data_IF_424958662134
#
_entry.id   IF_424958662134
#
_cell.length_a   1.000
_cell.length_b   1.000
_cell.length_c   1.000
_cell.angle_alpha   90.00
_cell.angle_beta   90.00
_cell.angle_gamma   90.00
#
_symmetry.space_group_name_H-M   'P 1'
#
loop_
_entity.id
_entity.type
_entity.pdbx_description
1 polymer ?
#
# COMPACT_ATOMS: atom_id res chain seq x y z
N UNK A 1 5.36 -2.88 -33.58
CA UNK A 1 6.34 -2.37 -32.55
C UNK A 1 7.93 -2.35 -32.29
N UNK A 2 8.37 -1.59 -32.56
CA UNK A 2 9.96 -1.35 -32.42
C UNK A 2 10.44 -1.72 -31.27
N UNK A 3 11.94 -1.55 -30.76
CA UNK A 3 12.40 -1.50 -29.48
C UNK A 3 12.10 -0.02 -28.77
N UNK A 4 12.42 1.17 -29.71
CA UNK A 4 12.08 2.42 -29.29
C UNK A 4 10.84 2.75 -28.87
N UNK A 5 9.55 2.03 -29.59
CA UNK A 5 8.29 2.10 -29.18
C UNK A 5 8.19 1.82 -27.84
N UNK A 6 8.99 0.48 -27.59
CA UNK A 6 8.54 0.17 -26.60
C UNK A 6 9.14 1.13 -25.24
N UNK A 7 10.68 1.22 -25.41
CA UNK A 7 11.14 2.41 -24.64
C UNK A 7 10.27 3.58 -24.43
N UNK A 8 9.54 3.75 -25.46
CA UNK A 8 8.67 5.52 -25.11
C UNK A 8 7.40 4.85 -24.14
N UNK A 9 6.68 4.06 -24.58
CA UNK A 9 5.39 3.28 -23.73
C UNK A 9 5.98 3.14 -22.28
N UNK A 10 7.24 2.57 -21.84
CA UNK A 10 7.48 2.01 -20.36
C UNK A 10 8.16 3.35 -19.86
N UNK A 11 8.98 4.86 -20.48
CA UNK A 11 9.36 5.49 -20.24
C UNK A 11 7.69 6.53 -19.52
N UNK A 12 6.34 6.31 -20.43
CA UNK A 12 5.39 7.40 -20.50
C UNK A 12 4.72 6.29 -19.49
N UNK A 13 4.57 5.58 -19.07
CA UNK A 13 4.08 4.45 -17.89
C UNK A 13 5.02 4.95 -16.50
N UNK A 14 6.40 4.63 -16.57
CA UNK A 14 7.06 5.46 -15.48
C UNK A 14 6.56 6.76 -15.47
N UNK A 15 6.18 7.75 -15.88
CA UNK A 15 6.55 8.58 -15.54
C UNK A 15 4.73 9.36 -15.14
N UNK A 16 3.77 8.44 -15.41
CA UNK A 16 2.31 8.39 -14.96
C UNK A 16 2.43 8.07 -13.65
N UNK A 17 3.07 6.76 -13.55
CA UNK A 17 3.52 5.65 -12.32
C UNK A 17 4.14 6.78 -11.40
N UNK A 18 5.10 7.85 -11.41
CA UNK A 18 5.91 8.86 -10.64
C UNK A 18 4.57 9.95 -10.23
N UNK A 19 3.76 10.41 -11.10
CA UNK A 19 2.44 11.33 -10.70
C UNK A 19 1.36 10.55 -9.42
N UNK A 20 1.48 9.03 -9.08
CA UNK A 20 1.19 8.47 -8.56
C UNK A 20 -0.70 7.69 -9.30
N UNK A 21 -0.49 7.63 -10.80
CA UNK A 21 -1.60 7.20 -11.38
C UNK A 21 -1.79 5.75 -11.44
N UNK A 22 -2.47 5.21 -11.44
CA UNK A 22 -2.71 3.79 -11.87
C UNK A 22 -3.22 4.13 -13.34
N UNK A 23 -1.84 3.56 -13.95
CA UNK A 23 -1.97 3.01 -15.51
C UNK A 23 -2.16 1.59 -15.75
N UNK A 24 -3.21 1.41 -17.08
CA UNK A 24 -3.84 0.41 -17.62
C UNK A 24 -3.04 0.62 -18.83
N UNK A 25 -2.16 -1.10 -19.22
CA UNK A 25 -2.00 -1.29 -20.63
C UNK A 25 -3.36 -1.83 -21.69
N UNK A 26 -3.87 -1.14 -22.77
CA UNK A 26 -4.38 -1.77 -23.61
C UNK A 26 -4.16 -2.28 -24.91
N UNK A 27 -4.19 -3.50 -25.08
CA UNK A 27 -3.98 -4.23 -26.23
C UNK A 27 -4.91 -5.61 -26.64
N UNK A 28 -4.55 -6.11 -28.00
CA UNK A 28 -5.77 -6.16 -28.42
C UNK A 28 -4.91 -7.59 -29.43
N UNK A 29 -5.81 -8.78 -29.85
CA UNK A 29 -5.77 -9.57 -31.19
C UNK A 29 -6.38 -10.09 -31.96
N UNK A 30 -7.04 -10.18 -32.88
CA UNK A 30 -7.80 -10.96 -33.85
C UNK A 30 -7.95 -11.97 -33.66
N UNK A 31 -8.96 -13.34 -33.45
CA UNK A 31 -8.60 -14.88 -33.38
C UNK A 31 -10.32 -15.23 -33.66
N UNK A 32 -9.77 -16.15 -34.49
CA UNK A 32 -11.27 -17.10 -34.99
C UNK A 32 -12.11 -16.87 -33.68
N UNK A 33 -13.85 -17.04 -34.47
CA UNK A 33 -14.69 -17.37 -33.27
C UNK A 33 -14.67 -18.79 -32.94
N UNK A 34 -13.64 -19.69 -33.18
CA UNK A 34 -14.02 -21.15 -32.90
C UNK A 34 -12.62 -21.45 -32.13
N UNK A 35 -11.79 -20.70 -32.09
CA UNK A 35 -10.61 -20.72 -30.88
C UNK A 35 -11.16 -20.57 -29.30
N UNK A 36 -10.88 -21.36 -29.01
CA UNK A 36 -10.82 -21.95 -27.16
C UNK A 36 -10.00 -20.50 -26.65
N UNK A 37 -9.85 -19.35 -25.82
CA UNK A 37 -8.62 -18.85 -25.32
C UNK A 37 -8.62 -19.53 -24.07
N UNK A 38 -6.49 -19.20 -24.15
CA UNK A 38 -6.18 -19.82 -23.03
C UNK A 38 -5.18 -18.84 -22.41
N UNK A 39 -4.12 -19.62 -22.10
CA UNK A 39 -2.90 -17.88 -21.02
C UNK A 39 -2.05 -17.67 -22.28
N UNK A 40 -1.84 -19.10 -22.80
CA UNK A 40 -0.62 -18.79 -24.20
C UNK A 40 -1.46 -17.83 -25.86
N UNK A 41 -3.00 -17.41 -25.94
CA UNK A 41 -3.10 -16.17 -26.63
C UNK A 41 -3.24 -15.26 -26.31
N UNK A 42 -2.26 -14.64 -24.93
CA UNK A 42 -2.06 -13.62 -24.66
C UNK A 42 -1.02 -12.63 -25.09
N UNK A 43 0.01 -13.76 -26.31
CA UNK A 43 1.57 -12.96 -26.82
C UNK A 43 0.74 -12.93 -27.94
N UNK A 44 1.64 -11.88 -28.92
CA UNK A 44 1.94 -11.21 -29.83
C UNK A 44 0.59 -10.70 -29.98
N UNK A 45 0.06 -9.67 -28.94
CA UNK A 45 -1.23 -8.86 -29.10
C UNK A 45 -0.37 -7.36 -29.78
N UNK A 46 -1.58 -6.50 -30.54
CA UNK A 46 -1.26 -5.23 -30.73
C UNK A 46 -1.76 -4.45 -29.81
N UNK A 47 -0.76 -3.22 -29.19
CA UNK A 47 -0.60 -2.82 -28.20
C UNK A 47 -1.55 -1.39 -29.03
N UNK A 48 -2.96 -0.88 -28.25
CA UNK A 48 -3.48 0.41 -28.57
C UNK A 48 -3.41 1.49 -27.68
N UNK A 49 -2.94 1.85 -26.71
CA UNK A 49 -2.57 2.54 -25.44
C UNK A 49 -2.32 2.01 -23.99
N UNK A 50 -1.96 3.60 -23.08
CA UNK A 50 -1.94 3.88 -21.79
C UNK A 50 -3.15 4.51 -21.63
N UNK A 51 -4.38 4.06 -20.59
CA UNK A 51 -4.86 4.56 -19.51
C UNK A 51 -4.65 5.19 -18.23
N UNK A 52 -4.44 6.55 -18.30
CA UNK A 52 -3.48 6.39 -16.92
C UNK A 52 -5.16 7.11 -15.66
N UNK A 53 -5.22 6.78 -14.59
CA UNK A 53 -6.13 6.84 -13.47
C UNK A 53 -5.63 7.50 -12.54
N UNK A 54 -6.09 8.32 -11.56
CA UNK A 54 -5.89 8.35 -9.94
C UNK A 54 -6.96 7.73 -9.05
N UNK A 55 -6.35 7.27 -8.46
CA UNK A 55 -6.71 6.47 -7.16
C UNK A 55 -6.53 7.82 -6.03
N UNK A 56 -7.24 8.64 -6.26
CA UNK A 56 -6.90 9.76 -5.28
C UNK A 56 -7.12 9.63 -3.82
N UNK A 57 -6.46 9.78 -2.68
CA UNK A 57 -6.42 9.58 -1.35
C UNK A 57 -7.46 10.43 -1.12
N UNK A 58 -7.90 9.88 0.15
CA UNK A 58 -9.17 10.90 0.51
C UNK A 58 -9.02 11.81 1.01
N UNK A 59 -9.53 13.42 1.11
CA UNK A 59 -9.13 14.77 1.21
C UNK A 59 -8.39 14.70 2.54
N UNK A 60 -8.71 14.49 3.51
CA UNK A 60 -8.79 14.22 4.89
C UNK A 60 -7.18 13.40 5.45
N UNK A 61 -7.00 12.57 4.23
CA UNK A 61 -5.94 11.86 4.61
C UNK A 61 -4.57 12.88 4.84
N UNK A 62 -4.59 13.95 4.53
CA UNK A 62 -3.28 14.79 4.10
C UNK A 62 -3.41 15.49 6.08
N UNK A 63 -4.38 15.93 5.94
CA UNK A 63 -4.44 16.41 6.95
C UNK A 63 -4.35 15.36 8.59
N UNK A 64 -4.92 14.05 8.12
CA UNK A 64 -4.95 13.30 9.47
C UNK A 64 -3.64 12.74 9.42
N UNK A 65 -2.79 12.79 8.76
CA UNK A 65 -1.11 12.31 8.93
C UNK A 65 -0.68 13.65 9.58
N UNK A 66 -0.64 14.60 8.75
CA UNK A 66 0.51 15.99 9.63
C UNK A 66 -0.54 16.24 11.15
N UNK A 67 -1.82 15.70 11.71
CA UNK A 67 -2.05 15.62 12.76
C UNK A 67 -0.90 14.29 13.68
N UNK A 68 -1.27 12.97 12.86
CA UNK A 68 -0.17 12.06 13.63
C UNK A 68 1.11 12.59 13.82
N UNK A 69 1.74 12.93 12.77
CA UNK A 69 3.25 13.54 13.05
C UNK A 69 3.06 14.52 14.12
N UNK A 70 2.46 15.44 14.30
CA UNK A 70 2.17 16.69 15.59
C UNK A 70 2.01 15.94 16.94
N UNK A 71 1.18 15.00 16.62
CA UNK A 71 1.15 14.27 18.01
C UNK A 71 2.53 13.34 18.50
N UNK A 72 2.81 13.31 17.80
CA UNK A 72 4.12 12.29 17.84
C UNK A 72 4.43 10.57 17.64
N UNK A 73 3.43 10.76 16.58
CA UNK A 73 3.00 9.16 16.10
C UNK A 73 3.69 9.24 14.82
N UNK A 74 4.35 8.07 14.14
CA UNK A 74 4.94 7.89 12.54
C UNK A 74 3.84 6.97 12.36
N UNK A 75 3.45 7.90 10.59
CA UNK A 75 2.33 7.10 10.00
C UNK A 75 3.28 6.21 9.49
N UNK A 76 3.18 5.11 8.82
CA UNK A 76 3.50 4.16 8.38
C UNK A 76 2.75 4.05 6.77
N UNK A 77 2.99 3.83 5.91
CA UNK A 77 2.18 2.92 4.67
C UNK A 77 2.66 1.85 4.03
N UNK A 78 1.52 1.22 4.33
CA UNK A 78 1.95 -0.64 3.75
C UNK A 78 0.47 -1.13 2.98
N UNK A 79 0.96 -1.08 1.32
CA UNK A 79 0.33 -1.21 -0.06
C UNK A 79 0.85 -2.75 -0.64
N UNK A 80 -0.05 -2.95 -1.44
CA UNK A 80 0.15 -3.53 -2.46
C UNK A 80 0.37 -3.45 -4.03
N UNK A 81 0.52 -1.88 -4.17
CA UNK A 81 0.92 -1.19 -5.47
C UNK A 81 2.38 -1.41 -5.12
N UNK A 82 2.87 -0.73 -6.80
CA UNK A 82 4.16 -0.81 -6.67
C UNK A 82 4.82 0.64 -5.86
N UNK A 83 6.17 0.29 -5.41
CA UNK A 83 6.81 0.81 -5.18
C UNK A 83 6.77 2.75 -5.57
N UNK A 84 6.67 2.78 -6.68
CA UNK A 84 7.09 3.94 -7.58
C UNK A 84 5.79 5.06 -7.36
N UNK A 85 4.68 4.47 -7.17
CA UNK A 85 3.44 4.77 -7.34
C UNK A 85 2.80 5.15 -5.52
N UNK A 86 2.99 4.27 -4.80
CA UNK A 86 2.79 4.24 -3.24
C UNK A 86 3.83 5.17 -2.30
N UNK A 87 5.26 5.41 -3.38
CA UNK A 87 5.83 6.60 -3.10
C UNK A 87 5.39 7.95 -3.36
N UNK A 88 4.78 8.56 -4.94
CA UNK A 88 4.42 9.75 -5.15
C UNK A 88 3.12 9.98 -4.22
N UNK A 89 2.31 9.00 -4.15
CA UNK A 89 1.02 8.63 -2.83
C UNK A 89 1.60 9.31 -1.81
N UNK A 90 2.57 8.70 -0.93
CA UNK A 90 2.87 9.10 0.65
C UNK A 90 3.29 10.27 0.80
N UNK A 91 3.96 11.02 -0.90
CA UNK A 91 5.11 12.06 -0.69
C UNK A 91 3.44 13.13 -0.33
N UNK A 92 2.71 12.82 -1.15
CA UNK A 92 1.63 13.80 -1.61
C UNK A 92 0.89 14.08 -0.31
N UNK A 93 0.59 13.17 0.71
CA UNK A 93 -0.23 13.36 1.60
C UNK A 93 1.12 13.42 3.48
N UNK A 94 2.22 13.35 2.50
CA UNK A 94 2.92 13.59 3.95
C UNK A 94 3.74 12.80 4.86
N UNK A 95 3.86 11.40 4.02
CA UNK A 95 4.31 9.93 4.91
C UNK A 95 5.64 10.33 4.81
N UNK A 96 5.76 10.44 3.36
CA UNK A 96 7.40 10.35 2.89
C UNK A 96 8.30 11.87 2.64
N UNK A 97 9.32 11.69 3.20
CA UNK A 97 10.05 12.81 2.59
C UNK A 97 10.87 12.14 1.78
N UNK A 98 11.65 11.07 1.72
CA UNK A 98 12.54 10.63 0.77
C UNK A 98 12.13 9.28 0.13
N UNK A 99 12.43 9.28 -1.19
CA UNK A 99 12.38 8.16 -1.76
C UNK A 99 13.16 6.47 -1.04
N UNK A 100 14.09 6.78 -0.35
CA UNK A 100 15.05 6.38 0.04
C UNK A 100 14.23 5.24 1.33
N UNK A 101 12.81 6.05 2.10
CA UNK A 101 12.33 5.81 2.59
C UNK A 101 11.42 4.53 2.35
N UNK A 102 11.44 3.89 1.09
CA UNK A 102 10.38 3.37 0.92
C UNK A 102 11.15 1.81 0.45
N UNK A 103 10.55 0.64 0.52
CA UNK A 103 11.12 -0.29 0.07
C UNK A 103 9.93 -1.17 -0.53
N UNK A 104 10.19 -2.08 -1.09
CA UNK A 104 9.08 -2.95 -1.99
C UNK A 104 8.96 -4.68 -0.90
N UNK A 105 7.89 -5.62 -0.68
CA UNK A 105 7.90 -6.99 -0.18
C UNK A 105 9.10 -7.70 -0.64
N UNK A 106 9.76 -8.07 -1.67
CA UNK A 106 10.82 -8.54 -2.73
C UNK A 106 12.33 -8.14 -1.47
N UNK A 107 12.27 -7.33 -0.79
CA UNK A 107 13.40 -6.54 -0.61
C UNK A 107 13.61 -7.08 1.21
N UNK A 108 12.22 -6.98 2.14
CA UNK A 108 12.32 -7.94 3.39
C UNK A 108 12.01 -9.28 2.91
N UNK A 109 12.02 -9.96 2.24
CA UNK A 109 12.67 -11.66 1.79
C UNK A 109 13.58 -11.83 2.34
N UNK A 110 14.64 -10.78 1.69
CA UNK A 110 16.04 -11.16 1.56
C UNK A 110 16.50 -10.85 3.29
N UNK A 111 15.42 -10.02 4.32
CA UNK A 111 16.17 -9.98 5.53
C UNK A 111 15.78 -11.00 6.16
N UNK A 112 16.31 -11.41 7.56
CA UNK A 112 16.03 -12.03 8.70
C UNK A 112 15.44 -11.43 9.68
N UNK A 113 14.45 -11.66 10.49
CA UNK A 113 13.43 -11.15 11.50
C UNK A 113 14.58 -10.25 12.10
N UNK A 114 15.85 -9.85 12.39
CA UNK A 114 16.53 -9.60 13.60
C UNK A 114 16.91 -7.92 12.50
N UNK A 115 17.75 -8.39 11.11
CA UNK A 115 17.75 -7.27 10.40
C UNK A 115 16.74 -6.63 9.74
N UNK A 116 15.57 -7.43 9.97
CA UNK A 116 14.22 -6.50 9.76
C UNK A 116 13.72 -5.19 10.65
N UNK A 117 14.19 -5.87 12.32
CA UNK A 117 13.97 -4.43 12.72
C UNK A 117 15.01 -3.37 13.28
N UNK A 118 16.20 -3.64 12.64
CA UNK A 118 17.05 -2.14 12.23
C UNK A 118 16.54 -1.74 10.75
N UNK A 119 16.14 -2.29 10.26
CA UNK A 119 16.05 -2.16 8.45
C UNK A 119 14.43 -1.34 8.63
N UNK A 120 13.43 -1.67 9.67
CA UNK A 120 11.98 -0.70 9.56
C UNK A 120 12.18 0.70 9.64
N UNK A 121 13.33 1.31 10.71
CA UNK A 121 13.45 2.69 11.23
C UNK A 121 13.53 3.74 9.92
N UNK A 122 14.29 3.33 9.15
CA UNK A 122 14.24 3.62 7.81
C UNK A 122 13.70 3.97 7.10
N UNK A 123 12.48 3.24 7.08
CA UNK A 123 11.02 2.87 6.13
C UNK A 123 9.99 3.40 7.06
N UNK A 124 9.22 4.38 5.71
CA UNK A 124 7.98 4.35 5.93
C UNK A 124 7.10 4.09 4.99
N UNK A 125 7.01 3.76 3.71
CA UNK A 125 6.50 2.87 2.94
C UNK A 125 6.65 1.80 2.84
N UNK A 126 6.15 0.92 2.54
CA UNK A 126 5.90 -0.89 1.89
C UNK A 126 5.09 -1.01 1.42
N UNK A 127 5.52 -1.42 -0.56
CA UNK A 127 5.59 -1.68 -1.15
C UNK A 127 5.03 -2.97 -1.55
N UNK A 128 4.33 -3.40 -2.23
CA UNK A 128 4.24 -5.07 -2.96
C UNK A 128 4.20 -6.09 -1.75
N UNK A 129 3.70 -5.54 -0.90
CA UNK A 129 3.98 -6.91 0.25
C UNK A 129 2.53 -7.49 0.51
N UNK A 130 3.03 -8.71 0.90
CA UNK A 130 2.29 -10.25 1.41
C UNK A 130 1.32 -10.02 2.71
N UNK A 131 0.64 -10.62 3.17
CA UNK A 131 -0.15 -10.68 4.36
C UNK A 131 0.95 -10.92 5.56
N UNK A 132 2.08 -11.83 5.11
CA UNK A 132 3.19 -12.50 5.65
C UNK A 132 4.16 -11.34 6.07
N UNK A 133 4.16 -10.59 4.78
CA UNK A 133 4.93 -9.49 5.38
C UNK A 133 4.51 -8.20 6.23
N UNK A 134 2.99 -7.87 6.05
CA UNK A 134 2.75 -6.91 7.54
C UNK A 134 2.84 -7.62 8.88
N UNK A 135 2.56 -8.73 8.98
CA UNK A 135 3.11 -9.36 10.43
C UNK A 135 4.52 -8.93 10.86
N UNK A 136 5.34 -9.67 9.74
CA UNK A 136 6.75 -9.09 10.08
C UNK A 136 6.96 -7.85 10.57
N UNK A 137 6.54 -6.89 9.71
CA UNK A 137 6.58 -4.81 10.12
C UNK A 137 6.19 -4.82 11.01
N UNK A 138 4.73 -5.52 11.71
CA UNK A 138 4.36 -4.78 13.07
C UNK A 138 5.37 -5.64 14.27
N UNK A 139 5.61 -7.05 14.15
CA UNK A 139 6.36 -7.46 15.01
C UNK A 139 7.84 -6.83 15.03
N UNK A 140 8.09 -6.03 14.43
CA UNK A 140 9.68 -5.62 14.05
C UNK A 140 9.41 -4.19 14.97
N UNK A 141 8.63 -3.59 14.17
CA UNK A 141 8.37 -2.05 15.35
C UNK A 141 8.11 -2.61 16.54
N UNK A 142 7.11 -4.00 17.21
CA UNK A 142 6.82 -3.91 18.53
C UNK A 142 8.06 -4.53 19.09
N UNK A 143 9.07 -5.31 18.63
CA UNK A 143 10.23 -5.93 19.15
C UNK A 143 11.30 -4.23 19.11
N UNK A 144 10.95 -3.37 18.87
CA UNK A 144 11.44 -2.19 18.96
C UNK A 144 11.31 -1.23 20.17
N UNK A 145 10.13 -1.91 20.88
CA UNK A 145 9.76 -1.19 22.28
C UNK A 145 8.75 -0.06 22.11
N UNK A 146 8.24 -0.30 20.43
CA UNK A 146 6.46 1.21 20.09
C UNK A 146 5.54 0.23 19.95
N UNK A 147 4.51 0.80 20.29
CA UNK A 147 3.22 0.60 20.41
C UNK A 147 2.36 0.67 19.06
N UNK A 148 2.36 -0.52 18.70
CA UNK A 148 1.67 -0.43 17.10
C UNK A 148 -0.07 -0.98 16.97
N UNK A 149 -0.43 0.32 16.21
CA UNK A 149 -1.52 0.49 15.88
C UNK A 149 -1.64 0.01 13.91
N UNK A 150 -2.40 -1.12 13.68
CA UNK A 150 -2.27 -1.28 12.42
C UNK A 150 -3.86 -1.23 11.72
N UNK A 151 -4.14 -1.09 10.77
CA UNK A 151 -5.29 -0.94 9.89
C UNK A 151 -5.45 -1.39 9.06
N UNK A 152 -7.03 -2.05 8.49
CA UNK A 152 -6.71 -2.93 7.63
C UNK A 152 -8.77 -3.31 7.53
N UNK A 153 -9.00 -4.03 6.43
CA UNK A 153 -9.81 -4.28 5.32
C UNK A 153 -10.33 -5.31 4.92
N UNK A 154 -9.16 -5.73 4.55
CA UNK A 154 -9.41 -7.11 3.87
C UNK A 154 -9.15 -8.34 5.02
N UNK A 155 -9.86 -10.07 4.30
CA UNK A 155 -9.82 -10.73 5.04
C UNK A 155 -8.09 -10.95 5.63
N UNK A 156 -6.93 -10.59 4.41
CA UNK A 156 -6.02 -10.61 4.70
C UNK A 156 -5.21 -9.64 5.93
N UNK A 157 -5.65 -8.85 5.98
CA UNK A 157 -5.12 -8.17 7.62
C UNK A 157 -5.29 -8.53 8.90
N UNK A 158 -6.39 -9.49 8.65
CA UNK A 158 -6.77 -9.96 9.81
C UNK A 158 -5.38 -10.58 11.05
N UNK A 159 -5.03 -11.17 10.43
CA UNK A 159 -3.74 -11.31 11.39
C UNK A 159 -2.55 -10.83 11.62
N UNK A 160 -2.79 -9.82 11.13
CA UNK A 160 -1.64 -8.58 11.46
C UNK A 160 -2.76 -7.29 12.08
N UNK A 161 -3.59 -7.43 12.01
CA UNK A 161 -4.53 -6.57 12.83
C UNK A 161 -4.37 -7.42 14.19
N UNK A 162 -4.48 -8.58 14.32
CA UNK A 162 -4.27 -9.66 15.87
C UNK A 162 -3.05 -9.56 16.08
N UNK A 163 -2.07 -9.19 15.57
CA UNK A 163 -0.15 -8.88 15.85
C UNK A 163 -0.37 -7.41 16.38
N UNK A 164 -0.55 -6.58 15.73
CA UNK A 164 -0.74 -5.38 16.77
C UNK A 164 -1.36 -4.92 17.92
N UNK A 165 -0.87 -4.05 18.51
CA UNK A 165 -0.90 -3.46 20.17
C UNK A 165 -2.48 -3.22 19.60
N UNK A 166 -2.94 -2.52 18.70
CA UNK A 166 -4.26 -1.68 18.61
C UNK A 166 -4.30 -2.19 17.21
N UNK A 167 -5.25 -3.17 16.93
CA UNK A 167 -5.83 -3.93 15.35
C UNK A 167 -7.25 -2.96 15.26
N UNK A 168 -7.03 -2.18 14.20
CA UNK A 168 -8.00 -1.21 14.10
C UNK A 168 -8.76 -1.80 12.46
N UNK A 169 -10.03 -1.89 12.55
CA UNK A 169 -10.76 -2.42 11.23
C UNK A 169 -11.85 -1.44 10.57
N UNK A 170 -12.09 -1.12 9.39
CA UNK A 170 -13.06 -0.28 8.32
C UNK A 170 -14.16 -0.81 8.93
N UNK A 171 -15.53 -0.03 9.12
CA UNK A 171 -16.84 -0.52 9.67
C UNK A 171 -17.50 -0.58 7.98
N UNK A 172 -17.50 0.51 7.18
CA UNK A 172 -17.97 0.38 5.80
C UNK A 172 -17.58 -0.91 4.96
N UNK A 173 -15.91 -0.65 4.62
CA UNK A 173 -15.01 -1.28 3.76
C UNK A 173 -14.36 -2.60 4.10
N UNK A 174 -14.81 -3.18 5.43
CA UNK A 174 -14.30 -3.66 6.34
C UNK A 174 -14.94 -4.86 5.94
N UNK A 175 -13.93 -6.26 5.84
CA UNK A 175 -14.39 -7.34 6.11
C UNK A 175 -14.91 -7.67 7.26
N UNK A 176 -16.19 -8.45 7.41
CA UNK A 176 -16.66 -9.27 9.11
C UNK A 176 -15.53 -10.19 9.95
N UNK A 177 -14.41 -10.65 9.07
CA UNK A 177 -13.09 -11.29 9.41
C UNK A 177 -12.43 -9.82 10.11
N UNK A 178 -12.08 -9.27 9.27
CA UNK A 178 -11.28 -8.05 9.56
C UNK A 178 -11.67 -7.41 11.00
N UNK A 179 -13.09 -7.09 10.83
CA UNK A 179 -13.83 -6.37 12.10
C UNK A 179 -13.79 -7.36 13.41
N UNK A 180 -13.82 -8.75 13.29
CA UNK A 180 -13.82 -9.65 14.35
C UNK A 180 -12.58 -9.29 14.87
N UNK A 181 -11.15 -9.41 13.96
CA UNK A 181 -9.75 -9.51 14.78
C UNK A 181 -9.65 -8.23 15.35
N UNK A 182 -9.86 -7.68 14.75
CA UNK A 182 -9.44 -6.03 15.33
C UNK A 182 -10.34 -5.41 16.94
N UNK A 183 -9.50 -4.86 17.74
CA UNK A 183 -9.66 -4.11 18.85
C UNK A 183 -10.65 -2.84 18.82
N UNK A 184 -10.48 -1.85 17.33
CA UNK A 184 -11.32 -0.95 17.01
C UNK A 184 -11.83 -0.92 16.08
N UNK A 185 -13.49 -0.44 15.73
CA UNK A 185 -13.85 -0.62 14.29
C UNK A 185 -13.84 1.14 14.13
N UNK A 186 -13.42 1.57 12.91
CA UNK A 186 -13.56 2.87 12.48
C UNK A 186 -15.23 3.04 11.53
N UNK A 187 -16.67 3.32 12.53
CA UNK A 187 -17.93 3.47 11.66
C UNK A 187 -17.84 3.87 10.63
N UNK A 188 -17.32 5.02 10.50
CA UNK A 188 -16.67 5.95 9.39
C UNK A 188 -15.62 5.62 8.36
N UNK A 189 -14.95 4.85 8.29
CA UNK A 189 -14.09 4.29 7.62
C UNK A 189 -12.85 5.84 7.43
N UNK A 190 -12.63 6.70 8.31
CA UNK A 190 -11.85 7.57 8.48
C UNK A 190 -10.57 7.61 9.23
N UNK A 191 -9.27 7.88 8.41
CA UNK A 191 -8.09 7.52 9.74
C UNK A 191 -7.70 8.49 10.33
N UNK A 192 -8.54 9.85 10.07
CA UNK A 192 -8.28 10.81 11.30
C UNK A 192 -9.11 10.96 12.20
N UNK A 193 -9.94 9.78 12.24
CA UNK A 193 -10.91 9.37 13.69
C UNK A 193 -9.88 8.76 14.90
N UNK A 194 -8.82 7.61 14.14
CA UNK A 194 -7.31 7.02 15.10
C UNK A 194 -6.58 8.35 15.75
N UNK A 195 -6.76 9.37 15.24
CA UNK A 195 -5.79 10.26 15.68
C UNK A 195 -6.88 10.74 16.85
N UNK A 196 -8.33 11.06 16.48
CA UNK A 196 -8.71 11.42 17.87
C UNK A 196 -9.09 10.69 18.99
N UNK A 197 -9.25 9.45 18.84
CA UNK A 197 -9.25 7.92 19.73
C UNK A 197 -7.72 8.37 20.89
N UNK A 198 -6.83 8.44 19.69
CA UNK A 198 -5.29 8.25 20.81
C UNK A 198 -5.38 9.79 21.37
N UNK A 199 -5.83 10.85 20.84
CA UNK A 199 -6.03 11.85 21.62
C UNK A 199 -6.69 11.85 23.06
N UNK A 200 -7.98 11.25 22.82
CA UNK A 200 -9.08 10.97 23.69
C UNK A 200 -8.28 9.64 25.17
N UNK A 201 -7.52 8.71 24.47
CA UNK A 201 -6.51 8.10 25.20
C UNK A 201 -5.77 8.43 26.14
N UNK A 202 -5.18 9.76 26.24
CA UNK A 202 -4.16 10.58 26.58
C UNK A 202 -4.69 11.30 27.63
N UNK A 203 -5.98 11.46 27.92
CA UNK A 203 -6.54 12.76 28.63
C UNK A 203 -6.44 11.31 29.69
#
# INVERSE_FOLDING_TARGET
>A
MTEQDRKNIEEQNQAFSRQGLRVLAFAYKTVSDELELTLEDEYNLTFIGLIAMMDPPREESKAAVAECKKAGIRPIMITGDHKVTAAAIAKRIGILEDESEACEGAEIDKLSDEELKDFVEGISVYARVSPEHKIRIVRAWQEKGNIVSMTGDGVNDAPALKQADIGVAMGITGSEVSKDAAAMVLTDDNFATIVKAVENGRN
#
